data_IF_447934511303
#
_entry.id   IF_447934511303
#
_cell.length_a   1.000
_cell.length_b   1.000
_cell.length_c   1.000
_cell.angle_alpha   90.00
_cell.angle_beta   90.00
_cell.angle_gamma   90.00
#
_symmetry.space_group_name_H-M   'P 1'
#
loop_
_entity.id
_entity.type
_entity.pdbx_description
1 polymer ?
#
# COMPACT_ATOMS: atom_id res chain seq x y z
N UNK A 1 18.18 7.80 -69.16
CA UNK A 1 19.26 7.69 -67.78
C UNK A 1 17.80 7.75 -66.77
N UNK A 2 17.46 7.65 -65.73
CA UNK A 2 16.76 7.50 -64.48
C UNK A 2 17.21 7.41 -63.72
N UNK A 3 17.80 8.53 -62.35
CA UNK A 3 18.67 8.34 -60.98
C UNK A 3 17.26 8.25 -59.91
N UNK A 4 16.93 6.86 -59.80
CA UNK A 4 16.17 6.55 -58.41
C UNK A 4 16.39 7.38 -57.34
N UNK A 5 16.09 7.79 -56.74
CA UNK A 5 16.35 8.88 -54.99
C UNK A 5 15.69 7.96 -54.16
N UNK A 6 15.72 6.72 -53.45
CA UNK A 6 15.22 5.87 -53.01
C UNK A 6 16.09 6.88 -51.24
N UNK A 7 14.52 7.67 -50.50
CA UNK A 7 14.90 8.08 -49.41
C UNK A 7 14.33 7.37 -48.16
N UNK A 8 15.33 6.85 -47.29
CA UNK A 8 15.36 5.71 -46.33
C UNK A 8 14.90 6.46 -45.22
N UNK A 9 13.39 6.03 -44.80
CA UNK A 9 12.66 7.21 -43.95
C UNK A 9 13.24 6.59 -42.64
N UNK A 10 14.37 7.09 -41.73
CA UNK A 10 14.70 6.24 -40.54
C UNK A 10 13.53 6.28 -39.69
N UNK A 11 13.03 5.16 -39.11
CA UNK A 11 11.80 5.72 -38.21
C UNK A 11 12.15 5.39 -36.68
N UNK A 12 12.25 6.64 -36.26
CA UNK A 12 13.04 6.97 -35.00
C UNK A 12 12.01 5.76 -34.06
N UNK A 13 12.67 5.16 -33.56
CA UNK A 13 11.47 3.84 -32.18
C UNK A 13 12.22 4.94 -31.03
N UNK A 14 11.48 5.56 -30.64
CA UNK A 14 11.40 6.70 -29.64
C UNK A 14 10.93 5.41 -28.34
N UNK A 15 12.12 4.94 -27.59
CA UNK A 15 11.63 4.24 -26.82
C UNK A 15 11.73 5.20 -25.52
N UNK A 16 10.83 5.43 -25.03
CA UNK A 16 10.15 5.95 -23.98
C UNK A 16 10.93 4.89 -23.19
N UNK A 17 12.01 5.12 -21.77
CA UNK A 17 12.26 4.17 -20.94
C UNK A 17 11.04 4.01 -20.19
N UNK A 18 9.93 3.06 -20.25
CA UNK A 18 9.47 2.96 -19.35
C UNK A 18 10.10 3.10 -17.61
N UNK A 19 9.52 3.86 -17.27
CA UNK A 19 10.41 4.30 -15.67
C UNK A 19 9.64 2.96 -14.92
N UNK A 20 10.25 2.49 -14.58
CA UNK A 20 9.69 0.90 -13.79
C UNK A 20 8.99 1.81 -12.31
N UNK A 21 8.01 2.17 -12.11
CA UNK A 21 7.16 2.89 -10.63
C UNK A 21 7.11 1.05 -10.44
N UNK A 22 6.90 1.33 -8.63
CA UNK A 22 6.71 0.32 -7.43
C UNK A 22 5.61 0.27 -7.63
N UNK A 23 4.41 1.67 -7.92
CA UNK A 23 3.34 1.18 -7.60
C UNK A 23 2.84 2.54 -8.50
N UNK A 24 2.08 2.23 -9.19
CA UNK A 24 1.40 3.17 -10.07
C UNK A 24 -0.52 2.53 -10.20
N UNK A 25 -1.20 4.17 -10.97
CA UNK A 25 -3.06 4.22 -10.56
C UNK A 25 -2.40 4.82 -11.82
N UNK A 26 -2.97 4.30 -13.26
CA UNK A 26 -3.34 5.09 -14.60
C UNK A 26 -5.06 5.01 -14.47
N UNK A 27 -5.12 6.59 -14.68
CA UNK A 27 -6.53 7.54 -15.19
C UNK A 27 -7.63 6.46 -14.21
N UNK A 28 -7.42 6.30 -12.99
CA UNK A 28 -8.61 5.42 -12.03
C UNK A 28 -9.67 6.58 -11.59
N UNK A 29 -11.21 5.28 -11.98
CA UNK A 29 -12.27 6.18 -11.61
C UNK A 29 -12.41 5.00 -10.81
N UNK A 30 -12.92 5.47 -8.96
CA UNK A 30 -13.13 4.49 -8.15
C UNK A 30 -14.30 5.35 -7.26
N UNK A 31 -14.83 4.65 -6.06
CA UNK A 31 -15.98 5.05 -5.34
C UNK A 31 -16.73 3.90 -4.17
N UNK A 32 -18.32 4.87 -4.18
CA UNK A 32 -18.49 3.68 -3.08
C UNK A 32 -20.28 3.09 -3.54
N UNK A 33 -20.25 2.46 -4.12
CA UNK A 33 -21.67 1.79 -4.47
C UNK A 33 -21.60 2.38 -5.98
N UNK A 34 -23.06 3.61 -6.16
CA UNK A 34 -22.84 4.69 -7.22
C UNK A 34 -21.99 5.65 -7.03
N UNK A 35 -21.70 6.01 -6.44
CA UNK A 35 -20.77 7.35 -5.95
C UNK A 35 -19.85 7.40 -6.51
N UNK A 36 -19.24 8.18 -7.42
CA UNK A 36 -17.69 8.40 -7.70
C UNK A 36 -17.14 9.20 -6.66
N UNK A 37 -15.91 8.92 -6.51
CA UNK A 37 -15.10 9.44 -5.20
C UNK A 37 -13.48 10.31 -6.09
N UNK A 38 -13.24 8.99 -7.05
CA UNK A 38 -12.10 9.28 -7.72
C UNK A 38 -12.41 9.38 -9.56
N UNK A 39 -11.92 10.32 -10.15
CA UNK A 39 -12.38 10.78 -11.28
C UNK A 39 -11.09 11.02 -12.51
N UNK A 40 -10.14 10.15 -13.09
CA UNK A 40 -9.16 10.20 -13.41
C UNK A 40 -7.83 10.13 -12.76
N UNK A 41 -8.12 9.61 -11.90
CA UNK A 41 -6.82 9.37 -10.92
C UNK A 41 -5.49 8.58 -10.86
N UNK A 42 -4.60 9.67 -11.58
CA UNK A 42 -2.64 8.94 -11.62
C UNK A 42 -2.20 9.59 -10.67
N UNK A 43 -1.41 8.61 -10.07
CA UNK A 43 -0.34 8.60 -9.66
C UNK A 43 0.74 7.94 -9.56
N UNK A 44 1.93 7.79 -8.85
CA UNK A 44 2.97 6.93 -9.23
C UNK A 44 3.72 6.41 -7.87
N UNK A 45 4.30 5.82 -7.57
CA UNK A 45 5.63 5.41 -6.41
C UNK A 45 6.89 5.00 -6.83
N UNK A 46 7.95 5.65 -6.83
CA UNK A 46 8.97 4.98 -6.84
C UNK A 46 9.87 4.02 -5.33
N UNK A 47 10.62 3.34 -6.29
CA UNK A 47 11.55 2.76 -4.63
C UNK A 47 12.31 3.57 -4.23
N UNK A 48 12.23 3.45 -2.72
CA UNK A 48 12.89 4.52 -1.97
C UNK A 48 12.17 5.97 -1.57
N UNK A 49 10.53 6.32 -2.32
CA UNK A 49 10.57 7.38 -2.01
C UNK A 49 8.95 7.29 -1.32
N UNK A 50 8.67 8.31 -0.90
CA UNK A 50 7.74 8.97 0.16
C UNK A 50 6.81 9.73 -0.73
N UNK A 51 5.39 9.20 -0.73
CA UNK A 51 4.60 9.95 -1.62
C UNK A 51 3.19 10.71 -0.34
N UNK A 52 2.94 11.83 -0.40
CA UNK A 52 1.98 11.94 0.46
C UNK A 52 0.79 12.94 -0.08
N UNK A 53 -0.89 12.44 0.04
CA UNK A 53 -1.62 13.16 -0.73
C UNK A 53 -1.95 14.11 0.47
N UNK A 54 -2.20 15.38 -0.49
CA UNK A 54 -2.52 16.25 0.69
C UNK A 54 -3.80 16.46 -0.20
N UNK A 55 -5.00 17.34 1.33
CA UNK A 55 -6.15 17.85 0.83
C UNK A 55 -7.37 17.96 1.73
N UNK A 56 -8.03 18.62 1.71
CA UNK A 56 -9.55 18.48 2.46
C UNK A 56 -9.62 17.54 3.24
N UNK A 57 -10.89 16.88 3.95
CA UNK A 57 -11.59 15.90 4.13
C UNK A 57 -12.46 15.81 2.91
N UNK A 58 -12.88 14.66 2.59
CA UNK A 58 -13.78 14.12 1.53
C UNK A 58 -13.08 14.46 0.25
N UNK A 59 -11.89 14.80 0.53
CA UNK A 59 -11.17 15.02 -1.30
C UNK A 59 -10.60 13.74 -1.72
N UNK A 60 -11.22 12.51 -1.59
CA UNK A 60 -10.69 11.12 -1.65
C UNK A 60 -9.18 9.96 -1.53
N UNK A 61 -8.88 11.01 -0.68
CA UNK A 61 -7.73 10.65 0.15
C UNK A 61 -7.67 8.96 0.62
N UNK A 62 -8.35 8.27 1.16
CA UNK A 62 -8.44 7.16 1.73
C UNK A 62 -9.07 6.00 0.45
N UNK A 63 -9.72 6.81 -0.27
CA UNK A 63 -10.85 6.14 -1.34
C UNK A 63 -8.87 5.96 -2.23
N UNK A 64 -8.02 6.67 -2.79
CA UNK A 64 -6.86 6.13 -3.55
C UNK A 64 -6.39 4.64 -2.67
N UNK A 65 -6.18 5.04 -1.37
CA UNK A 65 -5.11 3.93 -0.75
C UNK A 65 -6.66 2.75 -0.54
N UNK A 66 -7.74 2.96 0.04
CA UNK A 66 -8.66 1.91 -0.29
C UNK A 66 -8.32 0.87 -1.95
N UNK A 67 -8.34 1.51 -2.57
CA UNK A 67 -8.68 1.06 -4.30
C UNK A 67 -7.37 0.15 -4.26
N UNK A 68 -5.98 0.75 -3.69
CA UNK A 68 -4.92 0.28 -4.30
C UNK A 68 -5.11 -0.67 -3.56
N UNK A 69 -5.18 -0.81 -2.53
CA UNK A 69 -5.36 -2.53 -1.03
C UNK A 69 -6.94 -3.41 -1.32
N UNK A 70 -7.42 -3.34 -2.40
CA UNK A 70 -8.47 -4.25 -2.90
C UNK A 70 -9.62 -3.73 -2.30
N UNK A 71 -9.72 -2.56 -1.19
CA UNK A 71 -11.11 -2.69 -0.37
C UNK A 71 -12.25 -1.85 -1.37
N UNK A 72 -12.08 -1.27 -2.24
CA UNK A 72 -12.39 -0.67 -3.63
C UNK A 72 -12.17 -1.17 -4.90
N UNK A 73 -12.99 -1.76 -5.99
CA UNK A 73 -12.47 -1.90 -7.44
C UNK A 73 -12.48 -1.06 -8.23
N UNK A 74 -11.44 -0.61 -9.16
CA UNK A 74 -11.30 0.35 -9.66
C UNK A 74 -12.92 0.18 -10.70
N UNK A 75 -13.34 1.01 -11.51
CA UNK A 75 -14.16 1.20 -11.97
C UNK A 75 -13.98 1.12 -13.62
N UNK A 76 -12.78 2.29 -13.92
CA UNK A 76 -12.14 2.57 -15.17
C UNK A 76 -10.47 2.75 -14.83
N UNK A 77 -9.46 2.56 -15.40
CA UNK A 77 -8.25 2.63 -15.20
C UNK A 77 -7.17 1.58 -14.44
N UNK A 78 -6.05 1.47 -14.24
CA UNK A 78 -5.19 0.23 -13.67
C UNK A 78 -4.47 0.39 -13.01
N UNK A 79 -4.66 -0.29 -11.70
CA UNK A 79 -3.54 -0.05 -10.56
C UNK A 79 -2.64 -0.95 -10.96
N UNK A 80 -1.21 -0.37 -11.04
CA UNK A 80 -0.03 -1.81 -11.49
C UNK A 80 0.85 -1.61 -9.74
N UNK A 81 1.55 -3.13 -9.56
CA UNK A 81 2.45 -3.06 -8.40
C UNK A 81 3.37 -4.10 -9.62
N UNK A 82 4.71 -3.31 -9.03
CA UNK A 82 5.91 -3.94 -9.59
C UNK A 82 5.17 -4.41 -11.55
N UNK A 83 5.23 -3.69 -11.90
CA UNK A 83 3.68 -3.68 -13.05
C UNK A 83 3.12 -4.62 -13.58
N UNK A 84 2.47 -6.32 -12.41
CA UNK A 84 1.57 -6.73 -12.78
C UNK A 84 0.01 -5.53 -12.04
N UNK A 85 -1.06 -5.61 -13.18
CA UNK A 85 -2.07 -5.25 -12.71
C UNK A 85 -2.74 -5.88 -11.41
N UNK A 86 -2.78 -5.53 -10.63
CA UNK A 86 -3.41 -5.09 -9.20
C UNK A 86 -4.78 -5.25 -8.92
N UNK A 87 -5.33 -4.20 -10.05
CA UNK A 87 -6.95 -3.53 -9.91
C UNK A 87 -7.82 -4.85 -9.44
N UNK A 88 -8.61 -4.56 -8.51
CA UNK A 88 -9.60 -5.49 -8.47
C UNK A 88 -9.50 -6.46 -7.25
N UNK A 89 -7.88 -7.44 -7.06
CA UNK A 89 -7.37 -8.03 -6.33
C UNK A 89 -7.89 -8.09 -4.56
N UNK A 90 -8.28 -9.08 -4.36
CA UNK A 90 -8.44 -9.15 -2.77
C UNK A 90 -7.31 -9.00 -2.21
N UNK A 91 -8.06 -8.10 -0.38
CA UNK A 91 -6.99 -7.73 0.18
C UNK A 91 -5.72 -8.32 0.82
N UNK A 92 -6.51 -9.94 1.11
CA UNK A 92 -5.45 -11.06 1.15
C UNK A 92 -4.49 -11.36 0.76
N UNK A 93 -4.85 -11.17 -0.64
CA UNK A 93 -3.61 -11.44 -2.07
C UNK A 93 -2.87 -10.58 -2.03
N UNK A 94 -3.41 -9.13 -2.12
CA UNK A 94 -2.31 -7.63 -1.49
C UNK A 94 -1.11 -7.89 -0.91
N UNK A 95 -1.78 -8.18 0.31
CA UNK A 95 -0.78 -8.13 1.75
C UNK A 95 0.64 -9.13 1.30
N UNK A 96 -0.17 -10.36 0.27
CA UNK A 96 0.80 -11.54 0.36
C UNK A 96 1.91 -10.73 -1.19
N UNK A 97 1.60 -10.35 -1.91
CA UNK A 97 2.29 -9.49 -3.04
C UNK A 97 3.47 -8.46 -2.41
N UNK A 98 3.26 -7.64 -0.91
CA UNK A 98 4.09 -7.12 -0.13
C UNK A 98 3.59 -5.65 -0.39
N UNK A 99 2.19 -5.40 0.03
CA UNK A 99 1.65 -3.85 0.31
C UNK A 99 0.70 -3.90 1.43
N UNK A 100 1.30 -3.42 2.70
CA UNK A 100 0.69 -3.46 3.92
C UNK A 100 0.07 -1.99 3.98
N UNK A 101 -1.07 -2.04 5.02
CA UNK A 101 -1.76 -1.15 4.95
C UNK A 101 -2.18 -0.97 6.42
N UNK A 102 -1.98 0.54 6.95
CA UNK A 102 -2.63 1.05 8.33
C UNK A 102 -3.87 2.05 7.73
N UNK A 103 -5.09 1.49 8.79
CA UNK A 103 -6.08 2.47 8.74
C UNK A 103 -5.88 3.43 9.42
N UNK A 104 -7.09 4.51 9.26
CA UNK A 104 -7.04 5.31 10.29
C UNK A 104 -7.36 5.51 11.49
N UNK A 105 -8.52 3.99 11.77
CA UNK A 105 -9.69 4.11 12.74
C UNK A 105 -9.39 2.55 13.06
N UNK A 106 -9.77 1.69 14.25
CA UNK A 106 -9.93 -0.09 14.76
C UNK A 106 -8.78 -0.32 13.83
N UNK A 107 -7.62 0.44 13.78
CA UNK A 107 -6.18 0.25 13.76
C UNK A 107 -5.67 -1.15 14.55
N UNK A 108 -6.17 -1.17 15.51
CA UNK A 108 -5.77 -2.55 16.65
C UNK A 108 -7.05 -3.37 17.23
N UNK A 109 -6.18 -4.47 17.49
CA UNK A 109 -7.86 -5.20 18.58
C UNK A 109 -7.48 -4.96 19.89
N UNK A 110 -8.34 -3.98 20.05
CA UNK A 110 -7.85 -3.52 21.71
C UNK A 110 -7.91 -4.61 23.51
N UNK A 111 -8.82 -5.70 22.30
CA UNK A 111 -8.71 -6.79 24.17
C UNK A 111 -7.58 -7.89 23.63
N UNK A 112 -6.87 -8.01 22.64
CA UNK A 112 -5.52 -8.21 22.69
C UNK A 112 -4.55 -7.73 23.11
N UNK A 113 -3.63 -8.87 23.72
CA UNK A 113 -2.67 -8.06 23.84
C UNK A 113 -1.68 -7.46 23.13
N UNK A 114 -0.44 -7.06 22.71
CA UNK A 114 0.50 -6.14 21.94
C UNK A 114 0.47 -7.46 21.24
N UNK A 115 1.25 -8.18 22.03
CA UNK A 115 2.17 -9.43 21.26
C UNK A 115 0.86 -10.11 20.67
N UNK A 116 -0.19 -10.37 20.62
CA UNK A 116 -1.69 -11.10 19.89
C UNK A 116 -2.21 -10.14 19.20
N UNK A 117 -1.89 -8.63 19.30
CA UNK A 117 -1.69 -8.01 17.86
C UNK A 117 -0.72 -8.49 17.15
N UNK A 118 0.75 -8.23 17.27
CA UNK A 118 1.42 -8.75 16.24
C UNK A 118 1.62 -9.86 15.68
N UNK A 119 0.65 -10.78 16.17
CA UNK A 119 1.15 -12.52 15.93
C UNK A 119 -0.08 -12.06 14.75
N UNK A 120 -1.32 -11.54 14.70
CA UNK A 120 -2.30 -11.23 14.22
C UNK A 120 -2.24 -10.33 13.14
N UNK A 121 -1.13 -9.74 12.69
CA UNK A 121 -0.75 -8.97 11.52
C UNK A 121 0.08 -10.18 11.07
N UNK A 122 0.52 -10.75 11.36
CA UNK A 122 1.39 -12.06 10.38
C UNK A 122 0.57 -13.30 10.02
N UNK A 123 -0.53 -12.93 10.30
CA UNK A 123 -1.72 -14.30 10.42
C UNK A 123 -1.16 -14.74 8.55
N UNK A 124 -0.98 -14.06 7.92
CA UNK A 124 -0.90 -14.73 6.43
C UNK A 124 0.96 -14.96 6.12
N UNK A 125 1.64 -15.12 7.01
CA UNK A 125 3.04 -15.47 7.08
C UNK A 125 3.37 -16.81 7.37
N UNK A 126 3.77 -17.82 5.97
CA UNK A 126 3.86 -19.36 6.25
C UNK A 126 5.13 -20.02 7.47
N UNK A 127 6.07 -18.62 7.98
CA UNK A 127 7.42 -18.66 8.52
C UNK A 127 7.98 -17.62 9.10
N UNK A 128 8.42 -17.58 9.98
CA UNK A 128 9.28 -16.44 10.55
C UNK A 128 8.89 -15.72 11.68
N UNK A 129 7.74 -15.84 11.69
CA UNK A 129 6.88 -14.70 12.77
C UNK A 129 7.39 -14.37 13.68
N UNK A 130 8.32 -15.27 14.65
CA UNK A 130 8.23 -15.05 16.04
C UNK A 130 9.86 -14.39 15.93
N UNK A 131 10.88 -14.04 14.79
CA UNK A 131 12.38 -13.77 14.53
C UNK A 131 11.83 -12.38 13.98
N UNK A 132 10.50 -12.27 12.72
CA UNK A 132 10.08 -10.48 12.51
C UNK A 132 9.26 -9.79 13.60
N UNK A 133 8.65 -10.45 14.86
CA UNK A 133 8.44 -10.17 16.35
C UNK A 133 9.44 -9.87 16.89
N UNK A 134 10.64 -10.55 17.43
CA UNK A 134 11.52 -9.59 18.26
C UNK A 134 12.27 -8.18 17.75
N UNK A 135 12.35 -8.68 16.02
CA UNK A 135 12.77 -7.21 15.37
C UNK A 135 12.19 -6.53 15.26
N UNK A 136 11.04 -6.56 15.38
CA UNK A 136 9.72 -5.23 15.56
C UNK A 136 10.15 -4.84 17.05
N UNK A 137 10.41 -5.85 18.33
CA UNK A 137 10.33 -4.93 19.45
C UNK A 137 11.98 -4.65 19.74
N UNK A 138 12.90 -4.77 19.29
CA UNK A 138 14.49 -3.81 19.16
C UNK A 138 13.90 -2.70 17.99
N UNK A 139 12.94 -2.60 17.31
CA UNK A 139 12.79 -1.46 16.40
C UNK A 139 12.00 -0.55 17.33
N UNK A 140 10.46 -1.06 18.29
CA UNK A 140 9.96 -0.69 19.16
C UNK A 140 9.86 -1.03 20.38
N UNK A 141 10.87 -0.72 21.47
CA UNK A 141 11.00 -1.17 22.83
C UNK A 141 9.88 -0.68 23.55
N UNK A 142 9.14 0.11 23.31
CA UNK A 142 7.91 0.35 23.96
C UNK A 142 6.86 -0.81 23.56
N UNK A 143 6.62 -0.99 22.64
CA UNK A 143 5.97 -2.55 22.88
C UNK A 143 6.66 -3.45 23.07
N UNK A 144 7.80 -4.01 23.30
CA UNK A 144 8.50 -4.78 23.74
C UNK A 144 8.28 -4.87 25.66
N UNK A 145 8.34 -3.66 25.94
CA UNK A 145 8.23 -3.15 27.57
C UNK A 145 6.94 -3.52 27.79
N UNK A 146 5.78 -3.68 26.99
CA UNK A 146 4.30 -3.63 27.39
C UNK A 146 3.68 -5.00 26.48
N UNK A 147 4.26 -5.80 26.06
CA UNK A 147 3.94 -7.50 25.10
C UNK A 147 2.75 -7.71 25.27
N UNK A 148 3.02 -7.99 27.27
CA UNK A 148 1.84 -8.81 27.35
C UNK A 148 0.26 -7.60 28.09
N UNK A 149 0.64 -6.24 27.64
CA UNK A 149 -0.71 -5.12 28.10
C UNK A 149 -1.51 -5.61 27.07
N UNK A 150 -3.34 -5.33 27.54
CA UNK A 150 -4.07 -5.08 26.67
C UNK A 150 -4.05 -3.93 25.45
N UNK A 151 -4.29 -3.59 24.19
CA UNK A 151 -3.54 -2.84 23.45
C UNK A 151 -4.83 -1.53 23.64
N UNK A 152 -5.91 -2.22 24.28
CA UNK A 152 -6.74 -1.11 24.82
C UNK A 152 -6.37 0.17 26.26
N UNK A 153 -5.19 -0.50 26.46
CA UNK A 153 -4.83 0.46 28.11
C UNK A 153 -3.46 1.32 27.20
N UNK A 154 -3.03 1.03 25.72
CA UNK A 154 -2.25 2.05 25.83
C UNK A 154 -3.18 3.40 24.94
N UNK A 155 -2.25 4.94 25.11
CA UNK A 155 -2.29 5.74 24.61
C UNK A 155 -2.83 5.97 23.38
N UNK A 156 -3.44 7.19 22.73
CA UNK A 156 -3.67 6.96 21.51
C UNK A 156 -2.47 6.92 20.31
N UNK A 157 -1.83 7.76 20.80
CA UNK A 157 0.29 7.29 20.03
C UNK A 157 0.68 6.00 20.32
N UNK A 158 0.52 5.20 21.50
CA UNK A 158 1.20 3.80 21.76
C UNK A 158 0.58 2.97 20.90
N UNK A 159 -0.93 3.30 20.59
CA UNK A 159 -1.89 2.50 19.66
C UNK A 159 -1.81 2.78 18.33
N UNK A 160 -1.04 3.84 17.49
CA UNK A 160 -0.76 4.35 16.44
C UNK A 160 0.49 3.50 16.35
N UNK A 161 1.79 3.21 17.48
CA UNK A 161 2.92 2.68 16.32
C UNK A 161 2.40 1.34 16.38
N UNK A 162 1.56 0.46 17.79
CA UNK A 162 1.65 -0.84 17.74
C UNK A 162 0.35 -1.05 16.45
N UNK A 163 -0.06 -0.21 15.80
CA UNK A 163 -0.74 -0.39 14.23
C UNK A 163 0.30 -0.28 13.03
N UNK A 164 1.07 0.32 13.42
CA UNK A 164 2.53 0.21 12.18
C UNK A 164 3.44 -1.01 12.78
N UNK A 165 3.70 -1.36 13.68
CA UNK A 165 4.25 -2.58 13.88
C UNK A 165 3.42 -3.90 13.06
N UNK A 166 2.63 -3.79 13.79
CA UNK A 166 1.50 -4.24 12.74
C UNK A 166 1.11 -4.68 11.72
N UNK A 167 1.28 -4.35 10.87
CA UNK A 167 1.06 -3.72 9.66
C UNK A 167 3.11 -4.26 8.99
N UNK A 168 3.81 -3.72 9.95
CA UNK A 168 5.32 -4.07 9.03
C UNK A 168 5.81 -6.09 9.73
N UNK A 169 4.52 -6.48 10.29
CA UNK A 169 4.82 -8.28 10.28
C UNK A 169 4.91 -8.73 8.98
N UNK A 170 4.22 -8.51 7.58
CA UNK A 170 4.46 -9.08 6.65
C UNK A 170 5.45 -8.72 6.06
N UNK A 171 6.46 -7.30 6.55
CA UNK A 171 7.93 -7.08 6.02
C UNK A 171 7.33 -6.50 4.63
N UNK A 172 6.27 -5.59 4.26
CA UNK A 172 5.88 -4.96 2.87
C UNK A 172 6.66 -4.18 1.97
N UNK A 173 6.70 -4.30 1.08
CA UNK A 173 7.52 -3.00 0.38
C UNK A 173 7.12 -1.76 0.14
N UNK A 174 5.94 -1.80 0.41
CA UNK A 174 4.70 -0.32 0.21
C UNK A 174 3.91 -0.59 1.35
N UNK A 175 4.14 0.64 2.52
CA UNK A 175 2.90 0.75 3.38
C UNK A 175 1.89 1.77 2.77
N UNK A 176 0.91 1.65 2.60
CA UNK A 176 -0.18 2.34 2.93
C UNK A 176 -1.03 2.78 4.17
N UNK A 177 -0.55 4.23 4.41
CA UNK A 177 -1.25 4.57 5.73
C UNK A 177 -2.14 5.76 5.74
N UNK A 178 -3.02 5.39 6.05
CA UNK A 178 -4.37 6.47 5.93
C UNK A 178 -4.84 7.05 7.49
N UNK A 179 -4.56 9.07 7.22
CA UNK A 179 -4.04 9.53 8.27
C UNK A 179 -3.29 8.89 9.60
N UNK A 180 -1.94 9.04 9.37
CA UNK A 180 -1.01 8.34 10.74
C UNK A 180 -1.31 9.26 12.12
#
# INVERSE_FOLDING_TARGET
MSTNHTTDEATAINTETAVDHVLELDSVDSGYGDVQVLDDCSLHLDAGEIVCLIGPNGAGKSTVLKTIFGMLTPWEGTVHYHGDDIGGMAPEDIVREGIGYVPQTDNVFGSLSIEENLRMGGVARDDGLDAVIDTLYERFPLLDEKRGANARTLSGGQRQVLAFARALVMEPDVLLIDEP
#
